data_IF_820503336251
#
_entry.id   IF_820503336251
#
_cell.length_a   1.000
_cell.length_b   1.000
_cell.length_c   1.000
_cell.angle_alpha   90.00
_cell.angle_beta   90.00
_cell.angle_gamma   90.00
#
_symmetry.space_group_name_H-M   'P 1'
#
loop_
_entity.id
_entity.type
_entity.pdbx_description
1 polymer ?
#
# COMPACT_ATOMS: atom_id res chain seq x y z
N UNK A 1 -20.73 1.93 -3.27
CA UNK A 1 -19.57 3.09 -3.10
C UNK A 1 -17.86 2.17 -3.30
N UNK A 2 -17.23 2.62 -4.87
CA UNK A 2 -16.11 2.10 -4.72
C UNK A 2 -14.45 2.02 -4.17
N UNK A 3 -14.56 2.23 -3.02
CA UNK A 3 -13.62 2.12 -1.57
C UNK A 3 -12.27 1.45 -2.11
N UNK A 4 -11.61 1.17 -3.12
CA UNK A 4 -10.83 0.36 -3.40
C UNK A 4 -8.87 0.45 -3.09
N UNK A 5 -8.58 -0.67 -2.11
CA UNK A 5 -7.18 -0.17 -1.58
C UNK A 5 -6.43 -1.25 -2.41
N UNK A 6 -4.90 -0.64 -2.93
CA UNK A 6 -4.16 -1.70 -3.46
C UNK A 6 -2.85 -1.83 -2.63
N UNK A 7 -2.98 -2.54 -2.13
CA UNK A 7 -1.20 -2.84 -1.15
C UNK A 7 -0.56 -3.56 -1.39
N UNK A 8 0.60 -3.96 -1.15
CA UNK A 8 1.72 -4.19 -1.73
C UNK A 8 3.11 -4.10 -1.52
N UNK A 9 4.23 -4.46 -1.34
CA UNK A 9 5.45 -4.29 -1.45
C UNK A 9 5.81 -3.76 -2.75
N UNK A 10 7.02 -2.54 -2.79
CA UNK A 10 7.69 -1.63 -3.78
C UNK A 10 7.86 -3.17 -4.92
N UNK A 11 7.57 -3.15 -5.67
CA UNK A 11 7.63 -4.02 -7.17
C UNK A 11 6.66 -4.99 -7.54
N UNK A 12 5.74 -5.19 -6.76
CA UNK A 12 4.42 -6.01 -6.37
C UNK A 12 3.61 -5.57 -7.93
N UNK A 13 4.10 -4.44 -8.72
CA UNK A 13 3.09 -4.27 -9.77
C UNK A 13 1.48 -3.65 -9.35
N UNK A 14 1.13 -3.03 -7.87
CA UNK A 14 0.36 -2.58 -7.55
C UNK A 14 0.08 -1.43 -8.00
N UNK A 15 0.66 -0.63 -7.97
CA UNK A 15 0.94 1.17 -8.48
C UNK A 15 0.29 0.87 -10.02
N UNK A 16 0.50 -0.11 -11.22
CA UNK A 16 0.22 -0.43 -12.40
C UNK A 16 -1.23 -0.46 -12.41
N UNK A 17 -1.86 -1.70 -11.54
CA UNK A 17 -3.05 -2.09 -10.98
C UNK A 17 -3.99 -0.98 -10.69
N UNK A 18 -3.79 -0.43 -9.55
CA UNK A 18 -4.55 0.76 -9.06
C UNK A 18 -5.15 1.32 -10.08
N UNK A 19 -3.64 1.47 -10.89
CA UNK A 19 -4.43 2.60 -12.27
C UNK A 19 -5.14 2.15 -13.29
N UNK A 20 -4.80 1.19 -13.54
CA UNK A 20 -6.07 0.67 -14.85
C UNK A 20 -7.35 -0.08 -14.03
N UNK A 21 -7.70 -0.16 -12.54
CA UNK A 21 -9.04 -0.02 -12.40
C UNK A 21 -9.67 1.29 -12.17
N UNK A 22 -8.73 1.86 -11.94
CA UNK A 22 -9.48 3.44 -11.40
C UNK A 22 -10.04 3.88 -12.92
N UNK A 23 -8.93 3.42 -13.83
CA UNK A 23 -9.63 3.88 -15.35
C UNK A 23 -10.63 2.95 -15.60
N UNK A 24 -10.72 1.55 -15.59
CA UNK A 24 -11.59 1.06 -15.89
C UNK A 24 -13.07 1.43 -14.93
N UNK A 25 -13.15 1.64 -13.84
CA UNK A 25 -13.98 2.13 -13.13
C UNK A 25 -14.52 3.41 -13.18
N UNK A 26 -13.76 3.79 -13.77
CA UNK A 26 -14.01 5.60 -13.78
C UNK A 26 -13.61 6.78 -12.64
N UNK A 27 -13.01 6.04 -11.71
CA UNK A 27 -12.92 6.24 -10.62
C UNK A 27 -12.05 7.16 -10.22
N UNK A 28 -11.48 8.23 -9.25
CA UNK A 28 -10.06 8.80 -8.98
C UNK A 28 -9.43 7.62 -8.68
N UNK A 29 -8.10 8.16 -8.99
CA UNK A 29 -6.81 7.43 -8.58
C UNK A 29 -6.27 8.55 -7.67
N UNK A 30 -5.82 7.66 -6.26
CA UNK A 30 -4.62 8.94 -5.37
C UNK A 30 -3.86 7.35 -4.53
N UNK A 31 -2.20 8.32 -5.03
CA UNK A 31 -0.90 7.24 -4.15
C UNK A 31 -0.84 7.50 -3.04
N UNK A 32 -0.91 7.20 -1.70
CA UNK A 32 -0.10 7.74 -1.17
C UNK A 32 1.70 7.43 -0.48
N UNK A 33 2.33 7.80 -0.43
CA UNK A 33 2.38 9.31 0.31
C UNK A 33 2.17 10.74 -0.98
N UNK A 34 1.50 11.64 -0.63
CA UNK A 34 1.23 12.87 -1.16
C UNK A 34 2.26 13.67 -0.72
N UNK A 35 3.66 13.30 -1.36
CA UNK A 35 4.51 14.34 -1.56
C UNK A 35 4.62 15.54 -2.21
N UNK A 36 3.30 15.82 -2.63
CA UNK A 36 2.92 17.38 -2.69
C UNK A 36 2.77 18.20 -1.58
N UNK A 37 1.71 17.63 -0.76
CA UNK A 37 1.14 18.41 0.39
C UNK A 37 1.99 18.47 1.92
N UNK A 38 2.99 16.69 1.50
CA UNK A 38 3.84 16.13 2.60
C UNK A 38 5.27 16.45 2.17
N UNK A 39 6.20 17.11 1.67
CA UNK A 39 7.27 17.03 1.42
C UNK A 39 8.29 16.48 1.95
N UNK A 40 8.06 16.69 3.42
CA UNK A 40 8.63 16.04 4.78
C UNK A 40 8.73 14.78 4.42
N UNK A 41 8.08 14.05 4.19
CA UNK A 41 7.52 12.57 3.66
C UNK A 41 8.78 11.78 2.52
N UNK A 42 9.00 12.55 1.41
CA UNK A 42 9.68 12.55 0.76
C UNK A 42 11.30 12.44 1.25
N UNK A 43 11.76 13.92 2.11
CA UNK A 43 12.90 14.10 2.67
C UNK A 43 13.26 12.78 3.63
N UNK A 44 12.16 12.29 3.96
CA UNK A 44 12.82 11.58 4.78
C UNK A 44 12.74 10.01 4.35
N UNK A 45 12.21 9.82 3.30
CA UNK A 45 12.29 8.44 2.56
C UNK A 45 13.57 8.34 1.96
N UNK A 46 14.30 9.46 1.16
CA UNK A 46 15.52 10.20 0.80
C UNK A 46 17.11 10.39 2.02
N UNK A 47 16.52 10.50 3.03
CA UNK A 47 17.26 9.96 4.13
C UNK A 47 17.59 11.83 4.56
N UNK A 48 17.03 12.33 4.09
CA UNK A 48 17.36 14.26 3.85
C UNK A 48 17.44 14.21 5.24
N UNK A 49 16.17 14.15 5.79
CA UNK A 49 15.69 14.16 7.11
C UNK A 49 15.96 12.71 7.86
N UNK A 50 16.14 13.58 9.53
CA UNK A 50 15.92 12.01 10.09
C UNK A 50 14.38 12.40 11.09
N UNK A 51 14.02 11.25 10.88
CA UNK A 51 12.26 10.89 11.76
C UNK A 51 12.98 10.07 12.81
N UNK A 52 12.22 9.61 14.12
CA UNK A 52 12.37 8.87 14.63
C UNK A 52 11.09 7.55 14.14
N UNK A 53 10.98 6.57 14.02
CA UNK A 53 10.01 5.70 14.05
C UNK A 53 8.32 5.96 14.34
N UNK A 54 8.00 6.55 15.07
CA UNK A 54 7.38 6.83 16.13
C UNK A 54 6.20 8.40 15.21
N UNK A 55 7.38 9.39 15.16
CA UNK A 55 7.32 10.65 14.21
C UNK A 55 7.21 9.76 12.90
N UNK A 56 7.95 9.14 12.26
CA UNK A 56 7.40 8.74 10.61
C UNK A 56 6.09 8.17 10.28
N UNK A 57 5.44 7.29 11.78
CA UNK A 57 4.72 6.59 11.69
C UNK A 57 3.28 7.46 11.96
N UNK A 58 3.07 8.84 12.77
CA UNK A 58 2.44 9.81 12.94
C UNK A 58 2.09 10.71 11.86
N UNK A 59 3.82 10.96 10.88
CA UNK A 59 3.13 11.62 9.77
C UNK A 59 2.41 11.01 8.59
N UNK A 60 3.46 9.32 8.25
CA UNK A 60 2.12 9.09 7.27
C UNK A 60 1.02 8.61 7.32
N UNK A 61 -0.04 8.64 9.12
CA UNK A 61 -1.03 8.73 9.44
C UNK A 61 -1.57 9.93 8.86
N UNK A 62 -0.82 11.01 9.25
CA UNK A 62 -1.42 12.46 9.10
C UNK A 62 -1.65 12.66 7.60
N UNK A 63 -0.93 12.67 6.66
CA UNK A 63 -1.08 12.33 5.20
C UNK A 63 -2.30 11.75 4.75
N UNK A 64 -2.44 10.70 5.32
CA UNK A 64 -3.71 9.97 5.15
C UNK A 64 -4.88 10.34 5.45
N UNK A 65 -4.82 10.87 6.86
CA UNK A 65 -6.01 11.73 7.45
C UNK A 65 -6.52 12.75 7.21
N UNK A 66 -5.71 13.48 6.21
CA UNK A 66 -6.02 14.99 5.69
C UNK A 66 -5.87 14.52 4.08
N UNK A 67 -5.32 13.60 3.41
CA UNK A 67 -5.44 13.72 2.03
C UNK A 67 -6.00 12.45 1.15
N UNK A 68 -7.00 11.31 2.40
CA UNK A 68 -7.94 10.82 2.21
C UNK A 68 -9.20 11.04 1.03
N UNK A 69 -9.68 10.80 0.27
CA UNK A 69 -11.00 11.32 -0.37
C UNK A 69 -12.34 10.43 0.20
N UNK A 70 -13.12 11.44 0.42
CA UNK A 70 -14.49 11.06 0.80
C UNK A 70 -15.59 10.24 0.21
N UNK A 71 -15.32 10.12 -1.55
CA UNK A 71 -16.31 9.52 -2.64
C UNK A 71 -15.40 8.27 -2.90
N UNK A 72 -15.83 7.55 -3.91
CA UNK A 72 -15.14 6.39 -4.61
C UNK A 72 -13.53 6.97 -5.21
N UNK A 73 -12.89 5.76 -5.04
CA UNK A 73 -11.54 5.90 -5.34
C UNK A 73 -10.31 4.96 -4.75
N UNK A 74 -10.27 4.74 -5.99
CA UNK A 74 -8.32 3.59 -6.00
C UNK A 74 -7.47 4.14 -5.49
N UNK A 75 -7.35 3.44 -4.05
CA UNK A 75 -5.87 4.09 -3.77
C UNK A 75 -4.10 3.05 -3.58
N UNK A 76 -3.79 3.40 -4.18
CA UNK A 76 -2.13 3.05 -4.25
C UNK A 76 -1.16 3.50 -2.62
N UNK A 77 -1.88 2.60 -2.06
CA UNK A 77 -1.66 2.60 -0.33
C UNK A 77 -2.15 3.03 0.51
N UNK A 78 -2.59 2.49 2.05
CA UNK A 78 -3.29 3.41 2.95
C UNK A 78 -2.86 3.08 4.16
N UNK A 79 -3.61 3.22 4.77
CA UNK A 79 -2.79 3.02 6.59
C UNK A 79 -2.05 1.45 6.28
N UNK A 80 -2.71 0.63 5.81
CA UNK A 80 -2.29 -0.89 6.14
C UNK A 80 -0.32 -0.78 5.42
N UNK A 81 -0.06 0.19 4.45
CA UNK A 81 1.33 0.21 3.93
C UNK A 81 2.21 1.28 5.49
N UNK A 82 1.16 2.74 6.38
CA UNK A 82 1.79 2.80 7.22
C UNK A 82 2.35 1.80 8.06
N UNK A 83 1.53 0.50 8.61
CA UNK A 83 1.42 -0.08 9.51
C UNK A 83 2.52 -1.48 8.97
N UNK A 84 3.24 -1.94 7.82
CA UNK A 84 3.75 -2.49 7.39
C UNK A 84 4.85 -1.99 7.21
N UNK A 85 5.23 -1.27 7.28
CA UNK A 85 6.64 0.16 6.86
C UNK A 85 7.15 0.01 8.57
N UNK A 86 6.40 0.31 9.48
CA UNK A 86 6.45 0.83 10.74
C UNK A 86 7.40 -0.29 11.62
N UNK A 87 8.31 -0.93 10.95
CA UNK A 87 9.32 -2.39 11.04
C UNK A 87 9.44 -2.51 12.69
N UNK A 88 9.78 -1.78 13.49
CA UNK A 88 10.52 -1.17 15.04
C UNK A 88 9.19 -0.95 15.72
N UNK A 89 8.06 -0.69 15.52
CA UNK A 89 7.31 -0.43 16.10
C UNK A 89 5.97 -1.92 16.37
N UNK A 90 5.85 -2.42 17.54
CA UNK A 90 4.57 -3.81 17.16
C UNK A 90 3.45 -3.28 16.52
N UNK A 91 3.42 -4.84 15.45
CA UNK A 91 2.44 -4.15 14.76
C UNK A 91 1.02 -4.64 15.34
N UNK A 92 0.88 -5.24 16.63
CA UNK A 92 -0.77 -4.69 17.59
C UNK A 92 -1.18 -3.81 17.72
N UNK A 93 0.05 -3.21 18.08
CA UNK A 93 0.18 -1.63 18.84
C UNK A 93 -0.41 -0.59 17.57
N UNK A 94 0.39 -0.85 16.10
CA UNK A 94 -0.17 0.69 15.31
C UNK A 94 -1.05 -0.45 14.38
N UNK A 95 -1.71 -1.46 14.92
CA UNK A 95 -3.32 -1.70 14.04
C UNK A 95 -4.27 -1.49 15.36
N UNK A 96 -3.77 -1.44 16.63
CA UNK A 96 -4.60 -0.41 17.74
C UNK A 96 -4.79 0.96 17.45
N UNK A 97 -3.55 1.92 17.41
CA UNK A 97 -3.88 2.92 17.17
C UNK A 97 -4.29 3.35 15.83
N UNK A 98 -4.41 2.95 14.53
CA UNK A 98 -5.00 2.97 13.37
C UNK A 98 -6.83 2.98 13.62
N UNK A 99 -6.48 1.73 14.53
CA UNK A 99 -8.53 1.46 14.35
C UNK A 99 -8.78 2.64 15.64
N UNK A 100 -8.26 3.03 16.45
CA UNK A 100 -8.73 4.15 17.21
C UNK A 100 -8.77 5.28 16.42
N UNK A 101 -8.38 5.90 15.46
CA UNK A 101 -8.30 6.89 14.50
C UNK A 101 -9.44 6.94 13.54
N UNK A 102 -10.28 5.56 13.00
CA UNK A 102 -11.70 5.07 12.49
C UNK A 102 -11.28 5.91 11.46
N UNK A 103 -10.29 5.49 10.39
CA UNK A 103 -10.19 5.62 9.42
C UNK A 103 -11.06 4.73 8.41
N UNK A 104 -11.32 5.50 7.42
CA UNK A 104 -12.68 4.78 6.22
C UNK A 104 -12.03 3.80 5.77
N UNK A 105 -12.92 2.48 5.84
CA UNK A 105 -13.40 1.51 5.88
C UNK A 105 -13.32 0.93 4.31
N UNK A 106 -12.38 -0.16 3.55
CA UNK A 106 -12.28 -0.33 2.59
C UNK A 106 -13.64 -1.27 1.93
N UNK A 107 -14.19 -0.81 0.99
CA UNK A 107 -14.66 -1.96 0.25
C UNK A 107 -14.19 -3.15 -0.33
N UNK A 108 -13.02 -2.61 -0.73
CA UNK A 108 -12.44 -4.15 -1.45
C UNK A 108 -10.61 -3.88 -0.77
N UNK A 109 -10.01 -4.51 -0.37
CA UNK A 109 -8.33 -4.63 -0.14
C UNK A 109 -8.05 -5.80 -1.35
N UNK A 110 -6.99 -4.60 -2.00
CA UNK A 110 -6.44 -6.00 -2.97
C UNK A 110 -4.91 -6.23 -2.20
N UNK A 111 -4.52 -7.57 -2.06
CA UNK A 111 -2.92 -7.46 -1.65
C UNK A 111 -2.17 -8.55 -2.79
N UNK A 112 -1.40 -7.55 -3.28
CA UNK A 112 -0.22 -8.12 -4.51
C UNK A 112 0.87 -8.51 -3.85
N UNK A 113 0.59 -10.01 -3.42
CA UNK A 113 2.20 -10.55 -2.77
C UNK A 113 2.94 -11.15 -3.87
N UNK A 114 3.96 -10.42 -3.68
CA UNK A 114 5.20 -10.48 -4.63
C UNK A 114 6.28 -11.14 -3.95
N UNK A 115 7.62 -12.14 -4.25
CA UNK A 115 8.89 -12.65 -3.40
C UNK A 115 9.34 -11.10 -3.48
N UNK A 116 10.30 -10.98 -2.74
CA UNK A 116 11.39 -9.29 -2.66
C UNK A 116 12.23 -9.76 -3.98
N UNK A 117 12.45 -10.85 -4.02
CA UNK A 117 13.88 -10.95 -5.30
C UNK A 117 13.10 -10.26 -6.33
N UNK A 118 12.19 -11.25 -7.18
CA UNK A 118 11.20 -10.83 -8.11
C UNK A 118 10.74 -9.30 -8.18
N UNK A 119 10.14 -8.64 -6.71
CA UNK A 119 9.72 -7.45 -6.77
C UNK A 119 10.88 -5.74 -6.81
N UNK A 120 11.91 -6.58 -6.59
CA UNK A 120 13.79 -5.81 -6.60
C UNK A 120 14.10 -5.47 -7.74
N UNK A 121 14.21 -6.89 -8.54
CA UNK A 121 14.37 -7.14 -9.84
C UNK A 121 13.37 -6.14 -10.82
N UNK A 122 12.22 -6.24 -10.41
CA UNK A 122 11.40 -5.36 -11.49
C UNK A 122 11.70 -3.77 -11.26
N UNK A 123 11.86 -3.57 -10.09
CA UNK A 123 12.80 -2.22 -10.05
C UNK A 123 13.91 -1.48 -10.00
N UNK A 124 14.67 -2.31 -10.48
CA UNK A 124 15.98 -1.91 -10.68
C UNK A 124 16.08 -2.12 -12.49
N UNK A 125 15.14 -2.23 -13.04
CA UNK A 125 14.30 -1.72 -14.51
C UNK A 125 13.97 -0.55 -14.83
N UNK A 126 13.44 0.15 -13.28
CA UNK A 126 12.55 1.22 -13.23
C UNK A 126 13.17 2.40 -13.02
N UNK A 127 14.38 2.15 -12.64
CA UNK A 127 15.52 3.70 -12.54
C UNK A 127 15.40 4.73 -11.14
N UNK A 128 14.32 3.91 -10.67
CA UNK A 128 13.68 4.79 -9.87
C UNK A 128 15.17 5.28 -8.73
N UNK A 129 14.49 6.22 -7.65
CA UNK A 129 15.65 6.72 -6.39
C UNK A 129 15.30 5.36 -5.58
N UNK A 130 16.49 4.96 -5.10
CA UNK A 130 16.84 3.88 -3.96
C UNK A 130 16.20 4.68 -2.80
N UNK A 131 15.13 4.35 -1.70
CA UNK A 131 14.76 4.79 -0.33
C UNK A 131 15.01 4.12 0.95
N UNK A 132 15.62 4.88 1.59
CA UNK A 132 16.12 3.68 2.86
C UNK A 132 14.93 2.62 3.23
N UNK A 133 14.03 2.19 2.66
CA UNK A 133 12.90 1.66 3.25
C UNK A 133 13.42 0.02 1.65
N UNK A 134 14.10 0.02 1.26
CA UNK A 134 14.17 -0.93 0.01
C UNK A 134 15.20 -1.68 0.36
N UNK A 135 15.73 -2.61 1.52
CA UNK A 135 16.57 -3.55 1.80
C UNK A 135 15.51 -4.41 2.18
N UNK A 136 16.83 -5.79 0.99
CA UNK A 136 15.64 -6.77 1.07
C UNK A 136 15.63 -7.62 2.49
N UNK A 137 15.75 -7.26 3.29
CA UNK A 137 15.20 -7.68 4.87
C UNK A 137 13.92 -6.87 5.31
N UNK A 138 14.29 -5.71 5.15
CA UNK A 138 12.98 -4.70 5.51
C UNK A 138 11.59 -5.15 4.76
N UNK A 139 11.94 -5.17 3.25
CA UNK A 139 10.67 -6.01 2.33
C UNK A 139 10.46 -7.25 2.99
N UNK A 140 11.03 -8.29 3.17
CA UNK A 140 10.60 -9.23 3.62
C UNK A 140 9.71 -9.16 4.80
N UNK A 141 10.07 -8.69 6.00
CA UNK A 141 9.35 -8.09 7.15
C UNK A 141 7.95 -7.66 6.52
N UNK A 142 7.92 -6.55 5.83
CA UNK A 142 6.94 -5.55 5.14
C UNK A 142 5.82 -6.70 4.80
N UNK A 143 6.58 -7.62 3.92
CA UNK A 143 5.73 -8.84 3.32
C UNK A 143 5.00 -9.96 4.11
N UNK A 144 5.65 -10.09 5.33
CA UNK A 144 4.56 -11.12 6.39
C UNK A 144 4.18 -10.23 6.94
N UNK A 145 4.39 -8.47 7.20
CA UNK A 145 2.81 -7.94 8.50
C UNK A 145 1.91 -8.01 6.88
N UNK A 146 2.23 -7.90 6.03
CA UNK A 146 1.00 -7.64 4.87
C UNK A 146 0.09 -9.15 4.94
N UNK A 147 0.80 -10.15 4.56
CA UNK A 147 -0.10 -11.59 5.27
C UNK A 147 -0.35 -11.75 6.42
N UNK A 148 -0.24 -11.27 7.84
CA UNK A 148 -0.65 -10.96 8.55
C UNK A 148 -1.59 -10.19 9.20
N UNK A 149 -1.72 -9.47 8.26
CA UNK A 149 -2.95 -8.21 8.15
C UNK A 149 -3.91 -8.82 7.48
N UNK A 150 -3.83 -9.49 6.35
CA UNK A 150 -4.60 -10.47 5.48
C UNK A 150 -5.30 -11.45 6.02
N UNK A 151 -4.88 -12.39 6.79
CA UNK A 151 -5.04 -13.27 7.83
C UNK A 151 -5.90 -12.67 8.96
N UNK A 152 -5.51 -12.02 9.22
CA UNK A 152 -6.35 -11.03 10.60
C UNK A 152 -7.94 -10.57 9.73
N UNK A 153 -7.40 -10.14 8.35
CA UNK A 153 -9.09 -9.24 8.29
C UNK A 153 -8.74 -8.12 8.44
N UNK A 154 -8.28 -7.46 8.77
CA UNK A 154 -7.85 -6.20 9.09
C UNK A 154 -8.36 -5.43 8.33
N UNK A 155 -9.18 -4.15 9.13
CA UNK A 155 -9.86 -2.99 8.43
C UNK A 155 -10.91 -3.66 7.39
N UNK A 156 -11.41 -4.56 6.78
CA UNK A 156 -12.50 -5.34 6.23
C UNK A 156 -12.31 -6.71 5.97
N UNK A 157 -12.87 -7.24 5.64
CA UNK A 157 -13.40 -8.41 5.65
C UNK A 157 -13.32 -8.56 3.86
N UNK A 158 -13.61 -8.13 3.42
CA UNK A 158 -13.26 -8.19 1.50
C UNK A 158 -11.97 -7.96 1.63
N UNK A 159 -11.15 -9.05 1.45
CA UNK A 159 -9.62 -9.00 0.87
C UNK A 159 -9.82 -10.07 -0.29
N UNK A 160 -8.86 -9.52 -1.09
CA UNK A 160 -8.77 -10.40 -2.12
C UNK A 160 -6.81 -10.35 -2.29
N UNK A 161 -6.60 -11.61 -2.06
CA UNK A 161 -4.90 -11.75 -2.75
C UNK A 161 -4.77 -11.71 -4.15
N UNK A 162 -3.78 -11.76 -4.72
CA UNK A 162 -3.08 -11.53 -5.71
C UNK A 162 -2.09 -11.98 -5.54
N UNK A 163 -1.51 -13.12 -6.53
CA UNK A 163 0.02 -13.62 -6.61
C UNK A 163 0.64 -12.70 -8.01
N UNK A 164 1.95 -11.43 -7.13
CA UNK A 164 1.92 -10.71 -7.72
C UNK A 164 3.60 -11.42 -8.77
N UNK A 165 3.74 -12.85 -8.68
CA UNK A 165 4.89 -13.39 -8.84
C UNK A 165 4.56 -13.75 -10.72
N UNK A 166 3.34 -13.76 -10.57
CA UNK A 166 2.88 -13.61 -12.22
C UNK A 166 3.06 -12.85 -13.21
N UNK A 167 2.79 -13.16 -14.46
CA UNK A 167 3.20 -12.56 -15.62
C UNK A 167 2.42 -10.65 -15.28
N UNK A 168 2.59 -9.52 -16.01
CA UNK A 168 1.45 -8.28 -15.78
C UNK A 168 0.22 -8.98 -16.45
N UNK A 169 0.62 -9.36 -17.38
CA UNK A 169 -1.00 -9.52 -18.60
C UNK A 169 -2.31 -10.29 -17.57
N UNK A 170 -1.62 -11.72 -17.02
CA UNK A 170 -2.32 -12.48 -16.35
C UNK A 170 -2.91 -12.01 -14.87
N UNK A 171 -2.06 -11.07 -14.21
CA UNK A 171 -2.22 -10.33 -13.00
C UNK A 171 -3.37 -9.30 -13.08
N UNK A 172 -3.08 -8.88 -14.60
CA UNK A 172 -4.33 -7.80 -14.95
C UNK A 172 -5.34 -8.32 -14.83
N UNK A 173 -5.54 -9.57 -16.09
CA UNK A 173 -6.87 -10.01 -16.27
C UNK A 173 -7.41 -10.95 -14.78
N UNK A 174 -6.76 -11.26 -13.90
CA UNK A 174 -7.10 -11.59 -12.28
C UNK A 174 -7.71 -10.52 -11.62
N UNK A 175 -7.43 -9.10 -11.74
CA UNK A 175 -8.01 -7.55 -10.97
C UNK A 175 -8.84 -7.84 -12.10
N UNK A 176 -9.03 -7.73 -13.13
CA UNK A 176 -10.71 -7.27 -14.03
C UNK A 176 -11.67 -8.27 -13.24
N UNK A 177 -10.99 -9.53 -13.13
CA UNK A 177 -11.87 -10.52 -12.97
C UNK A 177 -12.78 -10.23 -11.61
N UNK A 178 -12.38 -9.92 -10.73
CA UNK A 178 -12.35 -9.58 -9.46
C UNK A 178 -13.48 -8.52 -9.21
N UNK A 179 -12.65 -6.79 -9.49
CA UNK A 179 -13.33 -5.71 -10.17
C UNK A 179 -14.61 -6.01 -10.30
N UNK A 180 -14.97 -6.93 -11.69
CA UNK A 180 -16.58 -7.37 -12.23
C UNK A 180 -17.22 -8.08 -11.35
N UNK A 181 -16.80 -8.98 -10.29
CA UNK A 181 -17.67 -9.82 -9.87
C UNK A 181 -17.66 -8.98 -8.43
N UNK A 182 -17.20 -7.64 -7.78
CA UNK A 182 -17.60 -6.40 -6.76
C UNK A 182 -18.46 -5.54 -7.19
N UNK A 183 -18.69 -5.46 -8.11
CA UNK A 183 -19.05 -4.08 -8.94
C UNK A 183 -20.90 -3.99 -9.14
#
# INVERSE_FOLDING_TARGET
MSFIICEGIDGSGKTTQALNIAKQLNIPYKKFPDYKNFPMLDDFLHGRVHLNDKSSFLLFLSDIAQNCPEGDAVLDRYVLSTIAYATTIDMGKAMDIVSALDFREPSLILLFDANPEVALERKKDQKTPVSVREKLEIQGVVRERFLTMYKRQFLTKNWYFIDGNKPLEEVSQEVLEVIRSVS
#
